data_IF_065618163483
#
_entry.id   IF_065618163483
#
_cell.length_a   1.000
_cell.length_b   1.000
_cell.length_c   1.000
_cell.angle_alpha   90.00
_cell.angle_beta   90.00
_cell.angle_gamma   90.00
#
_symmetry.space_group_name_H-M   'P 1'
#
loop_
_entity.id
_entity.type
_entity.pdbx_description
1 polymer ?
#
# COMPACT_ATOMS: atom_id res chain seq x y z
N UNK A 1 -10.85 -6.61 -6.83
CA UNK A 1 -9.85 -6.87 -6.99
C UNK A 1 -9.94 -6.78 -5.25
N UNK A 2 -9.69 -8.21 -4.67
CA UNK A 2 -10.44 -9.03 -3.29
C UNK A 2 -9.30 -8.95 -2.60
N UNK A 3 -9.78 -8.67 -1.26
CA UNK A 3 -8.90 -9.19 0.17
C UNK A 3 -8.12 -10.67 0.15
N UNK A 4 -8.39 -11.56 -1.03
CA UNK A 4 -8.11 -12.74 -0.87
C UNK A 4 -6.50 -12.24 -1.45
N UNK A 5 -6.07 -11.31 -1.93
CA UNK A 5 -5.40 -11.35 -3.01
C UNK A 5 -4.20 -10.52 -1.78
N UNK A 6 -4.39 -10.11 -0.70
CA UNK A 6 -3.87 -9.00 0.46
C UNK A 6 -3.50 -10.42 1.26
N UNK A 7 -4.76 -11.31 1.46
CA UNK A 7 -4.31 -12.53 2.43
C UNK A 7 -3.25 -13.26 1.92
N UNK A 8 -3.28 -13.82 0.37
CA UNK A 8 -2.21 -14.45 0.04
C UNK A 8 -1.08 -14.06 0.29
N UNK A 9 -0.82 -12.67 0.15
CA UNK A 9 0.47 -11.77 -0.19
C UNK A 9 0.79 -11.81 1.37
N UNK A 10 0.25 -12.53 2.34
CA UNK A 10 0.68 -12.85 4.04
C UNK A 10 0.26 -11.69 4.82
N UNK A 11 -0.48 -10.03 4.17
CA UNK A 11 -1.00 -9.28 4.50
C UNK A 11 -1.78 -10.05 5.84
N UNK A 12 -2.07 -8.87 7.03
CA UNK A 12 -2.85 -8.99 8.03
C UNK A 12 -3.84 -7.85 8.15
N UNK A 13 -5.31 -8.31 8.42
CA UNK A 13 -6.17 -6.77 8.42
C UNK A 13 -5.42 -5.94 9.86
N UNK A 14 -4.68 -4.50 9.72
CA UNK A 14 -4.05 -4.28 10.87
C UNK A 14 -5.47 -3.09 11.64
N UNK A 15 -6.55 -2.48 10.62
CA UNK A 15 -7.33 -1.17 11.27
C UNK A 15 -7.95 -0.96 10.50
N UNK A 16 -8.85 0.23 10.16
CA UNK A 16 -9.98 1.16 8.90
C UNK A 16 -9.44 2.52 9.56
N UNK A 17 -9.46 3.11 8.28
CA UNK A 17 -9.53 4.38 7.44
C UNK A 17 -11.08 4.68 7.20
N UNK A 18 -11.16 6.27 8.03
CA UNK A 18 -12.74 6.86 8.00
C UNK A 18 -12.26 8.41 7.68
N UNK A 19 -13.56 8.78 7.61
CA UNK A 19 -13.45 10.47 7.36
C UNK A 19 -14.68 10.88 7.97
N UNK A 20 -14.49 11.61 9.20
CA UNK A 20 -15.10 12.29 9.80
C UNK A 20 -14.63 13.71 10.55
N UNK A 21 -16.28 14.43 10.09
CA UNK A 21 -15.77 15.76 10.05
C UNK A 21 -14.49 16.45 9.35
N UNK A 22 -14.26 15.94 8.19
CA UNK A 22 -13.33 16.31 7.36
C UNK A 22 -12.28 15.81 8.23
N UNK A 23 -12.00 15.20 8.62
CA UNK A 23 -10.84 14.28 9.28
C UNK A 23 -10.32 12.88 9.24
N UNK A 24 -9.77 12.49 8.70
CA UNK A 24 -9.14 11.48 8.34
C UNK A 24 -8.79 10.53 9.59
N UNK A 25 -9.29 9.83 9.71
CA UNK A 25 -8.90 9.31 11.18
C UNK A 25 -8.89 7.59 11.12
N UNK A 26 -7.86 6.93 11.62
CA UNK A 26 -7.24 5.55 11.70
C UNK A 26 -7.55 5.05 12.64
N UNK A 27 -8.22 4.17 13.03
CA UNK A 27 -8.47 3.00 14.29
C UNK A 27 -7.42 2.37 13.96
N UNK A 28 -6.38 1.36 14.79
CA UNK A 28 -6.02 0.08 14.23
C UNK A 28 -6.29 -0.97 15.74
N UNK A 29 -6.35 -2.32 15.20
CA UNK A 29 -6.47 -3.06 15.48
C UNK A 29 -5.23 -3.97 16.56
N UNK A 30 -5.46 -4.43 18.20
CA UNK A 30 -3.77 -5.11 18.43
C UNK A 30 -3.43 -5.96 17.78
N UNK A 31 -2.97 -5.95 16.59
CA UNK A 31 -2.45 -6.84 15.63
C UNK A 31 -0.78 -6.32 15.47
N UNK A 32 0.05 -7.57 15.88
CA UNK A 32 1.19 -7.02 16.32
C UNK A 32 1.96 -6.55 15.50
N UNK A 33 1.52 -6.70 13.67
CA UNK A 33 2.20 -5.89 12.71
C UNK A 33 2.25 -4.58 12.87
N UNK A 34 1.26 -4.07 13.92
CA UNK A 34 1.38 -2.49 13.65
C UNK A 34 2.95 -1.92 14.59
N UNK A 35 3.44 -2.79 15.47
CA UNK A 35 4.29 -2.34 15.67
C UNK A 35 5.49 -2.72 15.28
N UNK A 36 5.72 -3.41 13.92
CA UNK A 36 6.84 -3.85 13.09
C UNK A 36 7.26 -2.68 12.39
N UNK A 37 8.66 -2.61 11.87
CA UNK A 37 9.48 -1.74 11.33
C UNK A 37 9.23 -3.16 10.02
N UNK A 38 10.13 -2.04 9.00
CA UNK A 38 9.65 -2.46 7.54
C UNK A 38 9.05 -3.78 6.81
N UNK A 39 7.55 -2.45 6.95
CA UNK A 39 6.57 -2.93 6.30
C UNK A 39 6.09 -2.71 5.26
N UNK A 40 4.93 -3.52 4.63
CA UNK A 40 4.19 -2.99 3.51
C UNK A 40 2.77 -3.24 3.97
N UNK A 41 1.97 -2.35 3.46
CA UNK A 41 0.61 -2.07 3.70
C UNK A 41 -0.11 -1.46 2.53
N UNK A 42 -1.07 -1.96 2.63
CA UNK A 42 -2.50 -1.44 1.79
C UNK A 42 -3.79 -1.08 2.30
N UNK A 43 -4.27 -0.12 1.47
CA UNK A 43 -5.55 0.48 2.02
C UNK A 43 -6.65 -0.23 0.97
N UNK A 44 -7.85 -1.32 1.36
CA UNK A 44 -8.63 -1.72 0.57
C UNK A 44 -9.98 -0.63 0.90
N UNK A 45 -10.69 -0.40 0.06
CA UNK A 45 -11.99 -0.05 0.65
C UNK A 45 -12.65 -0.80 -0.70
N UNK A 46 -14.13 -1.19 -0.27
CA UNK A 46 -14.88 -1.85 -0.74
C UNK A 46 -13.98 -3.44 -1.39
N UNK A 47 -13.76 -3.84 -2.68
CA UNK A 47 -13.09 -4.73 -3.12
C UNK A 47 -12.01 -4.08 -4.17
N UNK A 48 -11.25 -2.82 -3.59
CA UNK A 48 -10.54 -2.42 -4.12
C UNK A 48 -9.18 -1.74 -3.15
N UNK A 49 -7.74 -2.11 -3.62
CA UNK A 49 -6.51 -1.31 -3.02
C UNK A 49 -6.58 0.09 -4.03
N UNK A 50 -6.98 0.78 -3.15
CA UNK A 50 -7.41 2.58 -3.42
C UNK A 50 -5.43 2.37 -2.90
N UNK A 51 -4.28 2.31 -1.90
CA UNK A 51 -3.39 2.25 -1.72
C UNK A 51 -2.37 1.31 -1.67
N UNK A 52 -1.09 1.36 -2.16
CA UNK A 52 -0.07 0.56 -1.24
C UNK A 52 1.11 1.73 -0.76
N UNK A 53 1.74 1.45 -0.10
CA UNK A 53 2.99 2.14 0.57
C UNK A 53 3.56 1.22 1.35
N UNK A 54 4.85 1.75 2.06
CA UNK A 54 5.51 0.96 2.80
C UNK A 54 6.34 1.76 4.37
N UNK A 55 6.93 1.08 5.30
CA UNK A 55 7.04 1.99 6.38
C UNK A 55 9.01 1.15 6.50
N UNK A 56 9.97 2.14 7.02
CA UNK A 56 11.23 1.72 7.37
C UNK A 56 10.83 1.92 9.39
N UNK A 57 10.27 2.70 9.76
CA UNK A 57 9.79 2.91 11.24
C UNK A 57 8.80 1.98 11.26
N UNK A 58 8.25 2.32 12.83
CA UNK A 58 6.93 1.30 12.84
C UNK A 58 5.76 1.92 12.46
N UNK A 59 5.11 0.56 11.77
CA UNK A 59 3.58 0.73 11.26
C UNK A 59 2.49 1.76 11.84
N UNK A 60 2.71 1.76 13.01
CA UNK A 60 1.72 2.72 13.59
C UNK A 60 1.80 4.04 13.61
N UNK A 61 3.22 4.25 13.97
CA UNK A 61 3.75 5.89 13.55
C UNK A 61 3.95 5.89 12.46
N UNK A 62 3.63 5.32 11.25
CA UNK A 62 3.50 5.52 9.46
C UNK A 62 1.54 5.91 9.65
N UNK A 63 0.82 4.96 10.29
CA UNK A 63 -0.59 5.42 10.33
C UNK A 63 -0.91 6.81 10.77
N UNK A 64 -0.25 7.18 12.07
CA UNK A 64 -0.59 8.02 12.48
C UNK A 64 0.17 9.46 11.07
N UNK A 65 1.07 9.65 11.08
CA UNK A 65 1.23 10.19 10.23
C UNK A 65 0.36 10.40 8.97
N UNK A 66 -0.16 9.22 8.59
CA UNK A 66 -1.45 9.35 7.32
C UNK A 66 -2.54 10.15 7.94
N UNK A 67 -2.87 10.09 8.99
CA UNK A 67 -3.91 10.68 10.16
C UNK A 67 -3.67 11.85 9.69
N UNK A 68 -2.35 12.63 10.50
CA UNK A 68 -2.22 13.73 10.69
C UNK A 68 -2.25 14.43 8.83
N UNK A 69 -1.41 13.96 7.99
CA UNK A 69 -0.69 14.86 7.03
C UNK A 69 -2.03 14.75 6.05
N UNK A 70 -3.02 13.60 5.91
CA UNK A 70 -4.29 13.98 4.84
C UNK A 70 -5.46 14.38 6.04
N UNK A 71 -6.01 14.48 7.10
CA UNK A 71 -6.52 15.18 7.84
C UNK A 71 -6.41 16.76 7.63
N UNK A 72 -4.77 17.20 7.52
CA UNK A 72 -4.43 18.79 7.38
C UNK A 72 -4.75 18.74 5.69
N UNK A 73 -4.61 18.16 4.95
CA UNK A 73 -4.68 18.41 3.73
C UNK A 73 -6.38 18.43 3.64
N UNK A 74 -7.54 17.49 3.97
CA UNK A 74 -8.37 17.71 3.98
C UNK A 74 -8.99 19.06 4.54
N UNK A 75 -8.24 19.83 5.60
CA UNK A 75 -8.71 21.13 5.89
C UNK A 75 -7.73 22.37 4.96
N UNK A 76 -7.25 22.07 3.92
CA UNK A 76 -6.67 22.94 3.27
C UNK A 76 -5.30 23.27 3.29
N UNK A 77 -4.42 22.27 4.10
CA UNK A 77 -2.68 22.52 4.10
C UNK A 77 -2.56 21.23 3.37
N UNK A 78 -1.95 22.19 2.55
CA UNK A 78 -1.37 20.59 1.56
C UNK A 78 0.27 20.45 1.79
N UNK A 79 0.64 21.06 2.66
CA UNK A 79 2.42 20.34 2.97
C UNK A 79 3.15 19.51 2.47
N UNK A 80 2.26 18.73 3.30
CA UNK A 80 2.89 17.29 2.84
C UNK A 80 1.75 15.89 2.29
N UNK A 81 0.68 16.25 2.28
CA UNK A 81 -0.62 15.64 1.33
C UNK A 81 -0.61 16.68 0.05
N UNK A 82 -0.36 16.52 -1.26
CA UNK A 82 -0.80 16.75 -2.36
C UNK A 82 -2.69 17.19 -2.19
N UNK A 83 -3.15 18.32 -2.42
CA UNK A 83 -4.35 18.64 -2.86
C UNK A 83 -5.04 17.24 -3.60
N UNK A 84 -4.70 16.91 -4.47
CA UNK A 84 -5.48 16.08 -5.27
C UNK A 84 -5.50 14.81 -4.53
N UNK A 85 -4.03 14.12 -4.00
CA UNK A 85 -4.41 13.10 -3.21
C UNK A 85 -5.36 13.18 -1.76
N UNK A 86 -5.77 14.42 -1.68
CA UNK A 86 -6.91 14.66 -0.24
C UNK A 86 -8.15 14.44 -1.07
N UNK A 87 -8.71 14.90 -2.26
CA UNK A 87 -9.58 14.97 -2.68
C UNK A 87 -10.03 13.51 -3.22
N UNK A 88 -8.62 12.84 -3.59
CA UNK A 88 -8.71 11.28 -4.11
C UNK A 88 -9.58 10.39 -2.77
N UNK A 89 -8.85 10.69 -1.31
CA UNK A 89 -9.23 10.21 -0.26
C UNK A 89 -10.76 10.35 0.13
N UNK A 90 -11.54 11.69 -0.09
CA UNK A 90 -12.63 12.17 -0.33
C UNK A 90 -13.22 11.17 -0.72
N UNK A 91 -13.14 11.44 -1.86
CA UNK A 91 -13.86 10.50 -3.24
C UNK A 91 -14.15 9.37 -2.87
N UNK A 92 -13.13 8.06 -2.27
CA UNK A 92 -12.91 7.39 -2.06
C UNK A 92 -14.02 6.99 -0.68
N UNK A 93 -13.83 7.87 0.30
CA UNK A 93 -14.43 7.67 1.95
C UNK A 93 -15.92 7.77 1.27
N UNK A 94 -16.52 8.65 0.48
CA UNK A 94 -17.99 9.04 -0.07
C UNK A 94 -18.21 7.95 -0.78
N UNK A 95 -17.82 7.24 -1.61
CA UNK A 95 -18.09 5.93 -1.96
C UNK A 95 -17.94 5.08 -1.53
N UNK A 96 -17.31 4.35 -0.46
CA UNK A 96 -17.06 3.30 0.38
C UNK A 96 -17.12 3.30 1.47
N UNK A 97 -17.31 4.78 2.15
CA UNK A 97 -17.51 5.06 3.78
C UNK A 97 -16.38 4.85 4.85
N UNK A 98 -15.56 4.09 4.23
CA UNK A 98 -14.16 3.81 4.86
C UNK A 98 -13.38 2.73 4.06
N UNK A 99 -11.79 2.40 4.65
CA UNK A 99 -11.10 1.54 3.89
C UNK A 99 -10.77 0.99 5.63
N UNK A 100 -10.24 -0.77 5.03
CA UNK A 100 -9.60 -1.79 5.42
C UNK A 100 -8.50 -1.47 5.44
N UNK A 101 -7.18 -1.33 6.23
CA UNK A 101 -6.26 -1.31 6.53
C UNK A 101 -5.11 -2.94 6.11
N UNK A 102 -4.64 -3.56 5.32
CA UNK A 102 -3.65 -4.46 5.60
C UNK A 102 -2.14 -4.18 5.22
N UNK A 103 -1.46 -5.12 6.33
CA UNK A 103 -0.74 -4.73 6.39
C UNK A 103 1.14 -6.72 6.77
N UNK A 104 1.86 -6.63 6.55
CA UNK A 104 3.12 -7.27 7.14
C UNK A 104 4.58 -6.87 7.33
N UNK A 105 4.82 -7.40 7.84
CA UNK A 105 6.75 -6.79 7.19
C UNK A 105 6.83 -7.85 6.45
N UNK A 106 7.79 -7.08 5.74
CA UNK A 106 8.49 -7.28 4.35
C UNK A 106 9.58 -8.39 4.56
N UNK A 107 9.98 -9.11 3.27
CA UNK A 107 10.62 -10.65 3.10
C UNK A 107 12.17 -10.32 3.70
N UNK A 108 12.49 -11.11 4.32
CA UNK A 108 14.27 -11.17 5.02
C UNK A 108 14.68 -11.36 3.76
N UNK A 109 16.07 -11.43 3.30
CA UNK A 109 16.51 -11.38 2.15
C UNK A 109 18.00 -11.73 2.74
N UNK A 110 18.75 -12.80 2.46
CA UNK A 110 20.47 -13.29 2.29
C UNK A 110 21.10 -13.30 1.02
N UNK A 111 22.06 -12.49 0.98
CA UNK A 111 22.73 -12.35 -0.21
C UNK A 111 24.38 -12.65 0.33
N UNK A 112 25.25 -12.21 -0.75
CA UNK A 112 26.37 -12.65 -0.48
C UNK A 112 27.37 -11.12 -0.12
N UNK A 113 26.19 -10.05 0.19
CA UNK A 113 26.74 -8.43 0.44
C UNK A 113 25.75 -8.56 1.97
N UNK A 114 24.77 -9.34 2.05
CA UNK A 114 24.68 -9.14 3.76
C UNK A 114 22.94 -9.51 3.52
N UNK A 115 22.19 -9.20 4.57
CA UNK A 115 20.59 -9.32 4.92
C UNK A 115 20.43 -8.17 4.96
N UNK A 116 19.10 -8.05 4.15
CA UNK A 116 18.74 -6.72 4.17
C UNK A 116 16.76 -7.17 3.98
N UNK A 117 15.97 -6.34 3.94
CA UNK A 117 14.34 -6.14 3.96
C UNK A 117 13.84 -5.56 2.61
N UNK A 118 13.14 -6.75 2.37
CA UNK A 118 13.01 -6.12 0.89
C UNK A 118 11.53 -5.35 0.30
N UNK A 119 11.04 -4.58 1.86
CA UNK A 119 9.96 -4.23 2.29
C UNK A 119 9.53 -3.06 0.66
N UNK A 120 10.55 -2.72 0.46
CA UNK A 120 10.25 -1.31 -0.99
C UNK A 120 10.33 -2.23 -2.33
N UNK A 121 10.88 -2.83 -2.27
CA UNK A 121 10.94 -3.96 -3.65
C UNK A 121 9.40 -4.75 -4.08
N UNK A 122 8.75 -4.76 -2.61
CA UNK A 122 7.83 -5.77 -2.22
C UNK A 122 6.51 -4.56 -2.67
N UNK A 123 6.36 -3.37 -1.95
CA UNK A 123 5.92 -2.04 -2.52
C UNK A 123 5.76 -2.00 -3.86
N UNK A 124 6.67 -1.61 -4.67
CA UNK A 124 7.09 -1.35 -6.16
C UNK A 124 6.25 -2.77 -6.79
N UNK A 125 6.70 -4.03 -6.77
CA UNK A 125 6.07 -4.88 -6.85
C UNK A 125 4.60 -4.75 -7.16
N UNK A 126 3.85 -4.48 -5.78
CA UNK A 126 2.79 -3.95 -5.26
C UNK A 126 1.75 -3.23 -5.92
N UNK A 127 2.52 -2.04 -6.12
CA UNK A 127 2.14 -1.00 -7.30
C UNK A 127 2.18 -1.07 -8.50
N UNK A 128 2.92 -1.66 -9.00
CA UNK A 128 3.26 -2.12 -10.69
C UNK A 128 1.76 -2.85 -10.67
N UNK A 129 1.80 -4.12 -9.92
CA UNK A 129 1.05 -4.84 -10.19
C UNK A 129 -0.73 -5.09 -10.13
N UNK A 130 -0.89 -3.60 -8.91
CA UNK A 130 -2.35 -3.43 -8.63
C UNK A 130 -2.81 -1.95 -9.11
N UNK A 131 -1.59 -1.29 -9.87
CA UNK A 131 -1.49 0.26 -10.45
C UNK A 131 -3.07 1.22 -9.14
N UNK A 132 -3.11 1.47 -7.59
CA UNK A 132 -3.59 1.93 -7.07
C UNK A 132 -3.66 3.29 -6.85
N UNK A 133 -4.96 3.66 -7.14
CA UNK A 133 -5.31 5.10 -7.60
C UNK A 133 -4.75 6.34 -6.99
N UNK A 134 -4.36 5.86 -5.56
CA UNK A 134 -3.75 7.23 -4.60
C UNK A 134 -2.15 6.99 -4.33
N UNK A 135 -1.71 6.15 -5.10
CA UNK A 135 -0.30 6.07 -5.91
C UNK A 135 0.10 6.95 -6.79
N UNK A 136 0.60 8.33 -6.38
CA UNK A 136 0.81 9.18 -7.67
C UNK A 136 2.30 9.30 -7.88
N UNK A 137 3.22 8.43 -7.50
CA UNK A 137 4.86 8.28 -7.93
C UNK A 137 4.60 7.18 -8.13
N UNK A 138 3.78 6.63 -9.13
CA UNK A 138 4.03 5.82 -10.19
C UNK A 138 4.99 5.37 -11.33
N UNK A 139 5.75 6.91 -11.71
CA UNK A 139 6.68 6.65 -12.57
C UNK A 139 8.33 5.80 -12.03
N UNK A 140 8.34 5.99 -10.25
CA UNK A 140 9.19 5.81 -9.57
C UNK A 140 9.53 3.98 -10.03
N UNK A 141 7.97 3.08 -9.90
CA UNK A 141 7.59 1.77 -10.04
C UNK A 141 7.74 0.98 -11.41
N UNK A 142 7.80 1.81 -12.27
CA UNK A 142 7.64 1.25 -13.81
C UNK A 142 8.80 0.46 -14.35
N UNK A 143 10.27 0.90 -13.62
CA UNK A 143 11.58 -0.08 -13.91
C UNK A 143 11.87 -1.23 -13.10
N UNK A 144 11.12 -1.40 -11.83
CA UNK A 144 11.84 -2.78 -11.38
C UNK A 144 10.32 -4.07 -12.11
N UNK A 145 9.46 -3.73 -12.54
CA UNK A 145 8.63 -4.39 -12.79
C UNK A 145 8.94 -5.51 -14.83
N UNK A 146 9.67 -4.06 -15.29
CA UNK A 146 9.94 -4.69 -16.51
C UNK A 146 10.96 -5.55 -16.54
N UNK A 147 12.09 -5.52 -15.38
CA UNK A 147 13.02 -6.57 -15.57
C UNK A 147 12.91 -7.49 -14.96
N UNK A 148 11.40 -7.92 -14.26
CA UNK A 148 11.84 -9.27 -13.43
C UNK A 148 10.74 -10.34 -14.11
N UNK A 149 10.50 -9.97 -15.51
CA UNK A 149 9.29 -11.17 -15.69
C UNK A 149 10.06 -11.69 -17.13
N UNK A 150 10.83 -13.65 -16.98
CA UNK A 150 11.12 -13.60 -18.01
C UNK A 150 9.71 -13.73 -19.20
N UNK A 151 10.14 -12.93 -20.53
CA UNK A 151 9.69 -13.06 -21.71
C UNK A 151 10.14 -14.36 -22.11
N UNK A 152 9.39 -16.07 -22.10
CA UNK A 152 9.19 -16.36 -22.90
C UNK A 152 8.84 -18.01 -21.80
N UNK A 153 7.38 -18.16 -22.33
CA UNK A 153 6.54 -19.14 -21.94
C UNK A 153 5.50 -19.24 -22.76
N UNK A 154 5.71 -18.87 -24.56
CA UNK A 154 4.70 -19.43 -25.56
C UNK A 154 5.87 -19.53 -26.67
N UNK A 155 6.21 -20.50 -26.72
CA UNK A 155 6.85 -21.39 -27.70
C UNK A 155 6.66 -23.21 -27.45
N UNK A 156 6.03 -23.98 -28.28
CA UNK A 156 5.65 -24.25 -29.63
C UNK A 156 4.79 -25.26 -29.72
N UNK A 157 3.11 -25.29 -30.35
CA UNK A 157 2.33 -26.38 -30.53
C UNK A 157 2.58 -26.49 -31.83
N UNK A 158 3.59 -26.27 -32.95
CA UNK A 158 3.31 -26.63 -34.08
C UNK A 158 3.66 -28.31 -33.92
N UNK A 159 2.89 -29.01 -34.62
CA UNK A 159 3.51 -30.38 -35.60
C UNK A 159 2.39 -31.90 -34.76
N UNK A 160 2.22 -32.04 -34.93
CA UNK A 160 1.81 -33.19 -35.47
C UNK A 160 0.17 -32.98 -36.16
#
# INVERSE_FOLDING_TARGET
MSEEDLRRYGMREVGIARIVDDRFIIDLNDEPTVDHTECVYAFLAGDEIVRVGSSSGRLRGRMHDWQRDVSRALSGDFKRTRESEAISWREVMLRYGSARIFARKGTDATTSIGQFNLYLAEESVLIGRHKPRLCHDRSRHRDLVMKSLPVNAIESSGSS
#
